data_IF_514023419266
#
_entry.id   IF_514023419266
#
_cell.length_a   1.000
_cell.length_b   1.000
_cell.length_c   1.000
_cell.angle_alpha   90.00
_cell.angle_beta   90.00
_cell.angle_gamma   90.00
#
_symmetry.space_group_name_H-M   'P 1'
#
loop_
_entity.id
_entity.type
_entity.pdbx_description
1 polymer ?
#
# COMPACT_ATOMS: atom_id res chain seq x y z
N UNK A 1 93.05 6.99 28.47
CA UNK A 1 92.06 6.79 29.53
C UNK A 1 91.03 7.73 28.84
N UNK A 2 89.97 6.64 28.41
CA UNK A 2 88.33 7.27 27.71
C UNK A 2 88.41 6.29 26.93
N UNK A 3 87.93 5.50 26.63
CA UNK A 3 86.11 5.36 26.50
C UNK A 3 85.72 5.37 25.60
N UNK A 4 84.35 4.95 24.62
CA UNK A 4 83.62 3.74 24.83
C UNK A 4 83.34 3.58 23.27
N UNK A 5 82.73 2.16 22.83
CA UNK A 5 82.78 1.35 21.84
C UNK A 5 81.20 1.78 21.50
N UNK A 6 80.78 1.32 19.99
CA UNK A 6 79.19 0.90 19.58
C UNK A 6 78.05 1.87 19.20
N UNK A 7 77.38 1.63 18.29
CA UNK A 7 77.13 0.49 17.97
C UNK A 7 77.06 0.48 16.11
N UNK A 8 76.54 -0.87 15.44
CA UNK A 8 76.62 -1.32 13.92
C UNK A 8 75.51 -0.36 13.48
N UNK A 9 75.59 -0.95 11.99
CA UNK A 9 74.83 -0.60 10.96
C UNK A 9 73.74 -1.28 11.30
N UNK A 10 72.58 -1.38 10.66
CA UNK A 10 71.39 -2.15 9.73
C UNK A 10 70.24 -1.73 9.42
N UNK A 11 70.13 -1.86 8.39
CA UNK A 11 68.87 -2.33 7.25
C UNK A 11 68.30 -1.08 7.09
N UNK A 12 68.33 -0.86 5.93
CA UNK A 12 67.23 0.08 5.15
C UNK A 12 66.06 -0.42 4.79
N UNK A 13 64.87 0.22 5.52
CA UNK A 13 63.83 0.20 5.38
C UNK A 13 62.64 1.03 4.41
N UNK A 14 62.42 -0.14 3.86
CA UNK A 14 62.00 0.49 2.41
C UNK A 14 60.46 0.95 3.24
N UNK A 15 59.57 1.65 2.39
CA UNK A 15 58.06 2.26 1.95
C UNK A 15 57.34 1.55 3.00
N UNK A 16 56.69 2.66 3.99
CA UNK A 16 55.21 2.95 4.31
C UNK A 16 54.85 3.23 2.81
N UNK A 17 53.43 2.41 2.29
CA UNK A 17 52.32 2.14 2.34
C UNK A 17 51.59 2.81 1.76
N UNK A 18 50.85 3.30 0.55
CA UNK A 18 49.87 3.06 0.23
C UNK A 18 48.44 3.40 1.19
N UNK A 19 47.69 4.14 0.96
CA UNK A 19 45.93 4.21 2.08
C UNK A 19 46.11 5.43 2.64
N UNK A 20 45.21 6.46 2.20
CA UNK A 20 44.13 6.06 2.49
C UNK A 20 43.45 7.55 1.83
N UNK A 21 43.23 7.85 0.83
CA UNK A 21 42.62 9.37 -0.29
C UNK A 21 41.20 8.88 -0.52
N UNK A 22 40.35 7.75 -0.11
CA UNK A 22 38.93 7.86 -0.93
C UNK A 22 37.88 7.18 0.35
N UNK A 23 37.68 8.39 0.83
CA UNK A 23 36.50 8.43 1.45
C UNK A 23 35.64 9.44 1.23
N UNK A 24 35.14 8.87 -0.42
CA UNK A 24 34.42 9.52 -1.11
C UNK A 24 32.85 9.57 -0.27
N UNK A 25 32.10 10.54 0.26
CA UNK A 25 30.82 10.08 0.73
C UNK A 25 29.93 10.43 -0.46
N UNK A 26 29.82 9.18 0.07
CA UNK A 26 28.14 8.53 -0.93
C UNK A 26 27.34 9.06 -0.07
N UNK A 27 26.46 10.39 -0.17
CA UNK A 27 25.37 10.47 0.82
C UNK A 27 24.68 10.22 -0.79
N UNK A 28 24.20 8.91 -0.58
CA UNK A 28 22.68 8.58 -1.38
C UNK A 28 21.76 9.25 -0.90
N UNK A 29 21.10 10.26 -1.46
CA UNK A 29 20.23 10.46 -1.14
C UNK A 29 19.07 9.64 -0.98
N UNK A 30 18.39 9.58 0.10
CA UNK A 30 16.97 8.58 0.42
C UNK A 30 15.72 9.09 0.29
N UNK A 31 15.65 8.41 -1.19
CA UNK A 31 13.94 9.07 -1.46
C UNK A 31 13.62 9.30 -0.50
N UNK A 32 12.18 10.20 -0.30
CA UNK A 32 11.13 10.26 0.34
C UNK A 32 10.51 8.81 0.66
N UNK A 33 10.66 8.27 1.55
CA UNK A 33 9.37 6.55 1.62
C UNK A 33 8.10 6.99 1.35
N UNK A 34 7.42 7.12 0.68
CA UNK A 34 5.76 7.32 0.99
C UNK A 34 4.78 6.13 1.03
N UNK A 35 4.30 6.64 2.33
CA UNK A 35 3.78 6.11 3.03
C UNK A 35 2.09 6.13 2.94
N UNK A 36 1.67 5.10 1.21
CA UNK A 36 0.34 5.58 1.18
C UNK A 36 -0.80 3.97 1.28
N UNK A 37 -1.38 4.47 0.90
CA UNK A 37 -2.91 3.51 0.71
C UNK A 37 -2.89 3.44 -1.34
N UNK A 38 -2.45 2.18 -1.55
CA UNK A 38 -2.41 1.99 -3.16
C UNK A 38 -3.63 1.30 -3.82
N UNK A 39 -3.84 1.00 -4.76
CA UNK A 39 -4.82 0.16 -5.33
C UNK A 39 -4.33 0.07 -6.59
N UNK A 40 -3.85 -1.23 -6.92
CA UNK A 40 -3.47 -1.59 -8.54
C UNK A 40 -4.65 -2.43 -8.90
N UNK A 41 -5.11 -1.79 -10.18
CA UNK A 41 -6.01 -3.15 -11.32
C UNK A 41 -4.83 -3.61 -12.36
N UNK A 42 -5.01 -4.60 -11.85
CA UNK A 42 -4.37 -5.84 -13.07
C UNK A 42 -5.41 -6.42 -13.95
N UNK A 43 -6.66 -6.12 -14.03
CA UNK A 43 -7.52 -6.29 -15.05
C UNK A 43 -6.81 -5.17 -16.05
N UNK A 44 -8.09 -5.78 -17.38
CA UNK A 44 -8.09 -4.78 -18.51
C UNK A 44 -8.85 -3.45 -18.39
N UNK A 45 -9.83 -3.67 -17.91
CA UNK A 45 -10.80 -2.65 -17.70
C UNK A 45 -10.72 -2.00 -16.87
N UNK A 46 -11.44 -0.39 -16.80
CA UNK A 46 -11.72 0.65 -16.13
C UNK A 46 -11.84 0.54 -14.85
N UNK A 47 -11.66 0.22 -13.57
CA UNK A 47 -12.52 -0.65 -12.30
C UNK A 47 -12.89 1.13 -12.01
N UNK A 48 -14.22 1.49 -11.16
CA UNK A 48 -14.48 2.35 -9.70
C UNK A 48 -14.13 1.87 -8.57
N UNK A 49 -13.72 2.79 -7.60
CA UNK A 49 -12.94 2.27 -6.79
C UNK A 49 -13.55 2.97 -5.57
N UNK A 50 -14.19 2.54 -4.45
CA UNK A 50 -14.47 3.61 -2.71
C UNK A 50 -13.47 3.23 -1.83
N UNK A 51 -13.48 3.69 -1.20
CA UNK A 51 -12.70 3.22 0.33
C UNK A 51 -13.57 3.81 1.33
N UNK A 52 -13.55 3.10 2.67
CA UNK A 52 -14.47 3.12 3.53
C UNK A 52 -13.01 3.09 5.18
N UNK A 53 -12.80 3.85 5.94
CA UNK A 53 -12.35 3.83 7.11
C UNK A 53 -12.78 4.44 8.08
N UNK A 54 -12.25 4.18 9.29
CA UNK A 54 -12.23 5.04 10.61
C UNK A 54 -11.32 6.12 11.03
N UNK A 55 -12.34 7.31 10.54
CA UNK A 55 -11.55 9.01 10.98
C UNK A 55 -11.98 9.16 12.65
N UNK A 56 -11.53 10.27 13.21
CA UNK A 56 -11.35 10.87 14.33
C UNK A 56 -13.10 10.75 14.84
N UNK A 57 -13.44 11.61 13.35
CA UNK A 57 -15.42 11.85 13.81
C UNK A 57 -16.20 10.78 13.93
N UNK A 58 -15.47 9.60 13.47
CA UNK A 58 -16.18 8.49 13.17
C UNK A 58 -15.90 7.62 11.86
N UNK A 59 -17.20 7.20 11.02
CA UNK A 59 -16.79 6.17 9.65
C UNK A 59 -17.08 7.07 8.88
N UNK A 60 -16.32 7.23 7.78
CA UNK A 60 -15.75 8.06 6.73
C UNK A 60 -15.94 7.32 5.18
N UNK A 61 -16.86 7.20 4.09
CA UNK A 61 -16.49 6.65 2.68
C UNK A 61 -15.96 7.64 1.72
N UNK A 62 -15.08 7.34 1.12
CA UNK A 62 -15.15 8.18 0.06
C UNK A 62 -15.19 7.36 -1.40
N UNK A 63 -15.10 7.98 -2.72
CA UNK A 63 -15.03 7.86 -3.84
C UNK A 63 -15.33 8.84 -5.13
N UNK A 64 -15.66 8.59 -6.26
CA UNK A 64 -15.13 7.45 -6.82
C UNK A 64 -13.64 7.57 -7.90
N UNK A 65 -12.30 6.42 -7.22
CA UNK A 65 -11.35 6.64 -8.50
C UNK A 65 -11.79 6.09 -9.25
N UNK A 66 -11.11 6.31 -10.42
CA UNK A 66 -11.12 5.81 -11.69
C UNK A 66 -9.46 4.88 -12.04
N UNK A 67 -9.69 3.90 -11.85
CA UNK A 67 -8.43 2.91 -12.06
C UNK A 67 -8.52 2.60 -13.51
N UNK A 68 -7.87 3.16 -14.16
CA UNK A 68 -7.26 2.40 -15.75
C UNK A 68 -6.69 0.74 -15.82
N UNK A 69 -7.22 0.09 -16.64
CA UNK A 69 -6.50 -1.36 -16.49
C UNK A 69 -4.77 -1.31 -16.27
N UNK A 70 -4.39 -1.99 -15.78
CA UNK A 70 -2.85 -2.39 -15.48
C UNK A 70 -1.88 -1.00 -14.54
N UNK A 71 -3.45 -0.27 -14.34
CA UNK A 71 -2.34 0.97 -13.67
C UNK A 71 -2.72 0.75 -11.88
N UNK A 72 -2.07 1.68 -11.21
CA UNK A 72 -2.58 1.76 -9.75
C UNK A 72 -2.70 3.40 -9.58
N UNK A 73 -3.36 3.35 -8.49
CA UNK A 73 -3.80 4.82 -7.93
C UNK A 73 -3.37 4.76 -6.63
N UNK A 74 -3.23 6.17 -5.99
CA UNK A 74 -3.27 6.50 -4.45
C UNK A 74 -3.80 7.18 -4.16
N UNK A 75 -4.99 5.83 -3.00
CA UNK A 75 -6.42 6.48 -2.75
C UNK A 75 -6.04 7.19 -1.24
N UNK A 76 -5.40 7.16 0.03
CA UNK A 76 -4.90 8.01 0.89
C UNK A 76 -3.67 8.22 0.69
N UNK A 77 -3.12 9.53 0.67
CA UNK A 77 -2.01 9.80 0.78
C UNK A 77 -1.44 10.08 2.20
N UNK A 78 0.06 9.74 2.30
CA UNK A 78 0.17 10.01 4.17
C UNK A 78 -0.02 8.73 4.69
N UNK A 79 0.81 8.69 5.78
CA UNK A 79 0.92 7.26 6.30
C UNK A 79 -0.96 6.94 7.04
N UNK A 80 -0.62 5.58 6.83
CA UNK A 80 -2.59 4.79 7.50
C UNK A 80 -2.43 5.21 8.51
N UNK A 81 -3.92 5.77 9.60
CA UNK A 81 -3.87 5.98 10.74
C UNK A 81 -4.36 5.31 11.34
N UNK A 82 -4.90 4.05 10.45
CA UNK A 82 -6.29 2.82 10.94
C UNK A 82 -5.56 1.44 10.68
N UNK A 83 -5.98 0.53 11.17
CA UNK A 83 -5.00 -0.91 11.28
C UNK A 83 -6.18 -1.16 9.74
N UNK A 84 -7.82 -0.93 9.83
CA UNK A 84 -8.46 -1.77 8.77
C UNK A 84 -8.92 -1.10 7.85
N UNK A 85 -9.24 -0.89 6.97
CA UNK A 85 -9.48 -0.24 5.69
C UNK A 85 -10.72 -1.51 4.94
N UNK A 86 -11.64 -0.54 4.32
CA UNK A 86 -12.84 -0.97 3.22
C UNK A 86 -12.53 -0.55 1.99
N UNK A 87 -12.52 -1.68 1.44
CA UNK A 87 -12.47 -1.19 -0.14
C UNK A 87 -13.80 -1.50 -1.11
N UNK A 88 -14.47 -0.93 -1.83
CA UNK A 88 -15.29 -1.00 -2.99
C UNK A 88 -14.79 -1.39 -3.95
N UNK A 89 -14.96 -2.21 -4.67
CA UNK A 89 -15.02 -1.54 -6.37
C UNK A 89 -15.80 -2.78 -7.68
N UNK A 90 -16.03 -1.79 -8.49
CA UNK A 90 -16.37 -2.37 -9.87
C UNK A 90 -16.22 -1.99 -10.96
N UNK A 91 -16.34 -3.05 -12.06
CA UNK A 91 -15.77 -2.82 -13.18
C UNK A 91 -17.00 -2.10 -13.82
N UNK A 92 -16.42 -1.05 -14.22
CA UNK A 92 -17.54 0.34 -15.02
C UNK A 92 -17.85 -0.54 -16.32
N UNK A 93 -17.48 -1.53 -17.06
CA UNK A 93 -18.16 -2.19 -18.36
C UNK A 93 -18.67 -3.08 -18.07
N UNK A 94 -18.22 -4.27 -17.55
CA UNK A 94 -18.77 -5.31 -17.09
C UNK A 94 -19.61 -5.60 -16.49
N UNK A 95 -19.96 -4.67 -15.35
CA UNK A 95 -20.60 -4.78 -14.29
C UNK A 95 -20.31 -5.42 -13.01
N UNK A 96 -19.02 -5.94 -13.17
CA UNK A 96 -18.51 -7.12 -11.63
C UNK A 96 -18.28 -6.27 -10.96
N UNK A 97 -18.26 -7.07 -9.61
CA UNK A 97 -18.08 -6.28 -8.55
C UNK A 97 -17.26 -7.46 -7.32
N UNK A 98 -16.20 -6.54 -7.07
CA UNK A 98 -15.50 -7.22 -5.68
C UNK A 98 -16.20 -7.09 -4.25
N UNK A 99 -17.50 -7.71 -4.15
CA UNK A 99 -18.56 -7.26 -3.26
C UNK A 99 -17.72 -8.27 -1.73
N UNK A 100 -17.97 -7.55 -0.73
CA UNK A 100 -17.20 -7.65 0.58
C UNK A 100 -18.50 -7.83 1.75
N UNK A 101 -18.36 -8.44 2.70
CA UNK A 101 -19.59 -8.04 3.78
C UNK A 101 -20.08 -7.20 4.50
N UNK A 102 -19.25 -5.96 4.43
CA UNK A 102 -19.03 -4.85 4.78
C UNK A 102 -20.02 -4.01 4.45
N UNK A 103 -21.41 -3.52 4.53
CA UNK A 103 -22.10 -2.16 4.35
C UNK A 103 -22.00 -1.14 4.52
N UNK A 104 -21.43 -0.15 3.43
CA UNK A 104 -21.38 1.08 3.59
C UNK A 104 -21.69 1.75 2.80
N UNK A 105 -21.81 3.09 2.90
CA UNK A 105 -22.58 4.24 2.06
C UNK A 105 -21.54 4.45 0.70
N UNK A 106 -22.44 4.63 -0.56
CA UNK A 106 -21.83 5.08 -1.35
C UNK A 106 -23.18 5.94 -2.35
N UNK A 107 -22.43 6.83 -3.33
CA UNK A 107 -23.42 8.12 -3.51
C UNK A 107 -23.02 7.72 -5.53
N UNK A 108 -23.60 8.05 -6.44
CA UNK A 108 -23.57 7.94 -7.65
C UNK A 108 -22.40 8.98 -8.53
N UNK A 109 -21.94 9.80 -8.03
CA UNK A 109 -20.98 10.95 -8.41
C UNK A 109 -19.56 10.56 -7.33
N UNK A 110 -18.89 11.00 -7.39
CA UNK A 110 -17.46 11.81 -6.31
C UNK A 110 -18.29 11.94 -5.28
N UNK A 111 -18.01 11.21 -4.05
CA UNK A 111 -18.51 11.49 -3.02
C UNK A 111 -17.39 11.64 -1.76
N UNK A 112 -18.22 12.19 -0.49
CA UNK A 112 -17.31 11.76 0.87
C UNK A 112 -18.53 11.59 1.58
N UNK A 113 -18.62 10.66 2.22
CA UNK A 113 -19.82 10.96 3.43
C UNK A 113 -19.66 9.97 4.61
N UNK A 114 -19.72 10.77 5.51
CA UNK A 114 -19.33 10.94 7.21
C UNK A 114 -20.91 9.64 7.63
N UNK A 115 -20.53 8.66 8.12
CA UNK A 115 -21.34 7.61 8.78
C UNK A 115 -21.73 6.66 7.46
N UNK A 116 -22.18 5.60 8.32
CA UNK A 116 -22.70 4.35 7.62
C UNK A 116 -23.36 3.58 7.90
N UNK A 117 -24.71 4.40 8.40
CA UNK A 117 -26.20 4.15 8.93
C UNK A 117 -26.96 5.11 7.89
N UNK A 118 -28.02 4.02 7.71
CA UNK A 118 -29.40 4.80 7.01
C UNK A 118 -29.07 5.70 5.12
N UNK A 119 -27.93 4.74 4.65
CA UNK A 119 -27.47 5.29 3.66
C UNK A 119 -28.86 5.70 2.78
N UNK A 120 -29.80 4.93 2.68
CA UNK A 120 -30.76 4.69 1.98
C UNK A 120 -31.50 6.10 2.42
N UNK A 121 -32.20 6.04 3.33
CA UNK A 121 -32.97 7.25 3.93
C UNK A 121 -32.29 8.78 3.65
N UNK A 122 -31.20 8.72 3.69
CA UNK A 122 -29.96 9.74 3.68
C UNK A 122 -29.79 9.82 1.67
N UNK A 123 -30.15 8.94 1.18
CA UNK A 123 -30.35 9.47 -0.67
C UNK A 123 -28.82 8.77 -1.38
N UNK A 124 -28.15 7.74 -0.04
CA UNK A 124 -27.12 6.80 -0.37
C UNK A 124 -27.49 5.55 -1.26
N UNK A 125 -26.62 5.11 -2.29
CA UNK A 125 -27.00 3.64 -2.16
C UNK A 125 -25.98 3.06 -0.99
N UNK A 126 -26.18 1.66 -0.72
CA UNK A 126 -25.19 0.71 -0.16
C UNK A 126 -24.79 -0.38 -0.76
N UNK A 127 -23.10 0.03 -0.84
CA UNK A 127 -22.61 -1.05 -1.27
C UNK A 127 -21.70 -1.94 -0.03
N UNK A 128 -21.64 -3.35 -0.53
CA UNK A 128 -20.37 -4.32 -0.07
C UNK A 128 -19.14 -3.89 0.08
N UNK A 129 -18.53 -3.79 0.83
CA UNK A 129 -16.97 -3.48 1.17
C UNK A 129 -15.93 -4.71 1.51
N UNK A 130 -14.78 -4.75 1.01
CA UNK A 130 -14.25 -5.90 1.30
C UNK A 130 -12.99 -5.16 2.45
N UNK A 131 -13.05 -6.15 3.47
CA UNK A 131 -12.30 -5.55 4.32
C UNK A 131 -10.56 -5.93 4.71
N UNK A 132 -9.83 -5.14 4.84
CA UNK A 132 -7.82 -5.07 4.12
C UNK A 132 -7.67 -4.68 5.87
N UNK A 133 -7.08 -5.72 6.64
CA UNK A 133 -5.91 -5.39 7.52
C UNK A 133 -4.82 -5.26 7.41
N UNK A 134 -4.34 -3.94 7.81
CA UNK A 134 -2.94 -3.56 7.25
C UNK A 134 -2.05 -3.66 7.93
N UNK A 135 -2.26 -4.56 9.39
CA UNK A 135 -1.42 -4.77 10.27
C UNK A 135 -0.77 -3.34 11.02
N UNK A 136 -1.11 -2.29 11.41
CA UNK A 136 -0.75 -1.03 11.26
C UNK A 136 0.60 -0.69 10.80
N UNK A 137 0.57 -1.30 9.50
CA UNK A 137 1.40 -0.77 8.32
C UNK A 137 1.11 0.55 7.63
N UNK A 138 2.14 1.95 7.95
CA UNK A 138 1.93 2.80 7.54
C UNK A 138 1.98 2.99 5.70
N UNK A 139 2.26 1.69 5.42
CA UNK A 139 1.40 1.97 3.99
C UNK A 139 1.28 0.97 3.42
N UNK A 140 0.14 0.53 2.44
CA UNK A 140 -0.82 -0.66 2.16
C UNK A 140 -0.76 -0.87 0.59
N UNK A 141 -1.10 -1.44 -0.14
CA UNK A 141 -1.22 -2.21 -1.21
C UNK A 141 -2.22 -2.79 -1.71
N UNK A 142 -3.55 -2.93 -2.07
CA UNK A 142 -4.16 -4.01 -2.74
C UNK A 142 -3.83 -4.29 -4.21
N UNK A 143 -4.10 -5.30 -4.86
CA UNK A 143 -4.07 -5.63 -6.31
C UNK A 143 -5.78 -6.15 -6.42
N UNK A 144 -5.90 -5.47 -7.62
CA UNK A 144 -7.56 -5.92 -7.81
C UNK A 144 -7.42 -7.16 -8.93
N UNK A 145 -8.23 -8.00 -9.53
CA UNK A 145 -7.53 -9.24 -10.54
C UNK A 145 -9.09 -10.18 -10.46
N UNK A 146 -9.36 -10.32 -12.05
CA UNK A 146 -10.27 -10.28 -12.69
C UNK A 146 -11.34 -11.98 -11.60
N UNK A 147 -10.38 -12.98 -10.75
CA UNK A 147 -11.10 -14.01 -9.73
C UNK A 147 -11.62 -13.20 -9.44
N UNK A 148 -11.18 -12.50 -8.47
CA UNK A 148 -11.73 -11.65 -6.99
C UNK A 148 -13.00 -10.70 -7.27
N UNK A 149 -13.56 -10.81 -8.92
CA UNK A 149 -14.82 -10.11 -8.98
C UNK A 149 -15.77 -11.19 -9.31
N UNK A 150 -14.67 -12.44 -9.35
CA UNK A 150 -16.07 -13.26 -9.47
C UNK A 150 -16.97 -14.29 -8.41
N UNK A 151 -15.60 -14.45 -7.38
CA UNK A 151 -16.33 -14.81 -5.47
C UNK A 151 -16.92 -14.24 -5.07
N UNK A 152 -17.79 -13.12 -5.72
CA UNK A 152 -18.66 -12.67 -4.91
C UNK A 152 -20.29 -13.60 -5.21
N UNK A 153 -20.51 -14.50 -5.64
CA UNK A 153 -21.01 -15.43 -5.51
C UNK A 153 -20.51 -16.69 -4.53
N UNK A 154 -21.49 -17.01 -3.50
CA UNK A 154 -21.06 -18.78 -2.61
C UNK A 154 -21.06 -19.72 -3.63
N UNK A 155 -19.75 -20.10 -3.90
CA UNK A 155 -19.89 -21.51 -4.31
C UNK A 155 -20.54 -22.37 -3.44
N UNK A 156 -21.56 -22.97 -3.56
CA UNK A 156 -22.05 -23.92 -2.99
C UNK A 156 -21.30 -24.82 -2.42
N UNK A 157 -21.23 -25.74 -1.80
CA UNK A 157 -20.26 -26.79 -1.22
C UNK A 157 -20.74 -28.30 -2.05
N UNK A 158 -20.18 -28.48 -3.03
CA UNK A 158 -20.24 -29.76 -3.59
C UNK A 158 -20.12 -30.74 -2.44
N UNK A 159 -21.29 -31.50 -2.24
CA UNK A 159 -21.60 -32.51 -1.79
C UNK A 159 -20.50 -34.13 -2.29
N UNK A 160 -19.56 -34.40 -1.78
CA UNK A 160 -18.78 -35.68 -2.20
C UNK A 160 -19.26 -36.61 -1.13
N UNK A 161 -20.06 -37.30 -1.70
CA UNK A 161 -20.74 -38.82 -1.49
C UNK A 161 -19.60 -39.65 -1.79
N UNK A 162 -19.27 -40.37 -0.60
CA UNK A 162 -18.31 -41.64 -0.46
C UNK A 162 -19.21 -42.24 0.44
#
# INVERSE_FOLDING_TARGET
>A
MGSAGRPRVRYALAMPLLSLAIGLSALVAASPARADFRVCNATQNLVGVGIGYRAKAGWITEGWWHIEGSSCKTLIEGPLSSRFYYLYAEDAERGGRWDGPINMCVAEKEFKIAGVTDCVARGFQRAGFQEYDTGEQASWMVQLTDESATEGAPAAPGTNSQ
#
